data_IF_336679682520
#
_entry.id   IF_336679682520
#
_cell.length_a   1.000
_cell.length_b   1.000
_cell.length_c   1.000
_cell.angle_alpha   90.00
_cell.angle_beta   90.00
_cell.angle_gamma   90.00
#
_symmetry.space_group_name_H-M   'P 1'
#
loop_
_entity.id
_entity.type
_entity.pdbx_description
1 polymer ?
#
# COMPACT_ATOMS: atom_id res chain seq x y z
N UNK A 1 11.80 -0.63 10.01
CA UNK A 1 11.95 1.14 8.92
C UNK A 1 12.41 1.50 10.42
N UNK A 2 14.32 1.79 10.23
CA UNK A 2 15.24 2.50 10.94
C UNK A 2 16.76 1.63 10.36
N UNK A 3 17.71 2.78 9.69
CA UNK A 3 19.06 2.68 9.74
C UNK A 3 19.80 4.25 8.75
N UNK A 4 18.87 4.96 9.28
CA UNK A 4 19.52 6.67 8.17
C UNK A 4 20.13 6.83 9.62
N UNK A 5 19.10 6.78 10.46
CA UNK A 5 19.32 7.71 12.24
C UNK A 5 20.35 7.37 13.33
N UNK A 6 21.09 6.22 12.67
CA UNK A 6 22.39 5.37 13.39
C UNK A 6 23.11 6.65 13.00
N UNK A 7 23.75 6.46 11.83
CA UNK A 7 24.69 7.47 11.12
C UNK A 7 24.51 8.78 11.23
N UNK A 8 23.29 9.24 11.16
CA UNK A 8 22.56 10.68 11.34
C UNK A 8 22.93 11.14 13.07
N UNK A 9 22.46 10.30 13.93
CA UNK A 9 23.27 10.25 15.25
C UNK A 9 24.36 10.59 15.99
N UNK A 10 24.89 9.74 14.80
CA UNK A 10 26.41 9.48 14.94
C UNK A 10 27.32 10.75 14.63
N UNK A 11 26.90 11.45 13.47
CA UNK A 11 27.29 12.88 12.91
C UNK A 11 26.98 13.94 13.91
N UNK A 12 25.28 13.91 14.07
CA UNK A 12 25.05 15.00 15.08
C UNK A 12 26.14 15.09 16.45
N UNK A 13 26.39 14.00 17.14
CA UNK A 13 27.08 14.01 18.20
C UNK A 13 28.41 14.43 17.89
N UNK A 14 28.92 14.01 16.94
CA UNK A 14 30.44 14.66 16.23
C UNK A 14 30.58 16.04 16.05
N UNK A 15 29.34 16.76 15.15
CA UNK A 15 29.22 17.89 15.15
C UNK A 15 29.20 19.05 16.28
N UNK A 16 28.58 18.14 17.33
CA UNK A 16 27.83 18.63 18.49
C UNK A 16 29.42 19.05 19.28
N UNK A 17 30.45 18.02 19.33
CA UNK A 17 31.64 17.94 20.08
C UNK A 17 32.81 18.56 19.31
N UNK A 18 32.49 19.41 17.86
CA UNK A 18 32.87 20.34 17.13
C UNK A 18 32.34 21.36 17.19
N UNK A 19 31.56 21.94 17.72
CA UNK A 19 31.04 23.28 18.42
C UNK A 19 30.30 23.69 16.77
N UNK A 20 29.70 22.64 16.00
CA UNK A 20 29.63 23.10 14.69
C UNK A 20 28.18 22.75 14.62
N UNK A 21 27.07 23.43 13.92
CA UNK A 21 25.64 23.55 13.84
C UNK A 21 25.10 22.53 13.75
N UNK A 22 24.58 21.26 14.58
CA UNK A 22 24.35 20.12 13.81
C UNK A 22 22.90 20.49 12.72
N UNK A 23 21.99 21.33 13.10
CA UNK A 23 20.47 21.74 12.35
C UNK A 23 21.02 21.87 10.88
N UNK A 24 21.70 22.60 11.07
CA UNK A 24 22.37 23.57 9.42
C UNK A 24 23.74 22.07 9.14
N UNK A 25 24.35 21.82 9.34
CA UNK A 25 25.41 21.15 8.67
C UNK A 25 25.08 19.42 8.45
N UNK A 26 24.57 19.10 9.51
CA UNK A 26 24.56 17.61 9.88
C UNK A 26 22.91 17.16 8.52
N UNK A 27 22.47 18.10 7.97
CA UNK A 27 21.41 17.33 6.82
C UNK A 27 22.08 17.94 5.36
N UNK A 28 23.00 18.84 5.36
CA UNK A 28 24.04 19.21 4.28
C UNK A 28 24.99 18.25 4.08
N UNK A 29 25.79 17.77 5.03
CA UNK A 29 27.01 16.92 5.18
C UNK A 29 25.86 15.68 3.98
N UNK A 30 24.67 15.23 5.41
CA UNK A 30 24.71 13.85 4.72
C UNK A 30 23.95 13.77 2.96
N UNK A 31 22.96 15.01 2.70
CA UNK A 31 22.66 15.52 0.97
C UNK A 31 24.33 15.25 0.31
N UNK A 32 25.17 15.85 0.91
CA UNK A 32 26.64 15.93 0.09
C UNK A 32 26.82 14.42 -0.33
N UNK A 33 27.27 13.51 0.91
CA UNK A 33 27.47 12.36 0.94
C UNK A 33 26.57 10.91 0.17
N UNK A 34 25.47 11.72 0.38
CA UNK A 34 24.42 10.51 -0.92
C UNK A 34 24.26 11.49 -2.28
N UNK A 35 24.14 12.34 -2.69
CA UNK A 35 24.71 13.31 -3.91
C UNK A 35 26.00 12.84 -4.65
N UNK A 36 26.64 12.73 -3.96
CA UNK A 36 27.91 12.65 -4.75
C UNK A 36 28.57 11.20 -4.56
N UNK A 37 28.88 10.43 -5.86
CA UNK A 37 29.29 9.06 -6.32
C UNK A 37 30.90 8.73 -5.84
N UNK A 38 31.85 9.87 -5.97
CA UNK A 38 33.35 9.43 -5.74
C UNK A 38 33.56 10.03 -3.96
N UNK A 39 34.26 9.23 -3.64
CA UNK A 39 34.84 9.35 -2.49
C UNK A 39 36.34 10.98 -2.39
N UNK A 40 36.62 11.06 -3.43
CA UNK A 40 37.27 12.45 -3.30
C UNK A 40 36.60 13.41 -3.22
N UNK A 41 35.13 13.54 -4.28
CA UNK A 41 34.49 14.60 -4.17
C UNK A 41 33.72 14.98 -3.14
N UNK A 42 33.40 13.90 -2.02
CA UNK A 42 32.85 13.66 -0.79
C UNK A 42 33.78 14.49 -0.27
N UNK A 43 34.83 14.24 -0.11
CA UNK A 43 35.94 14.33 0.73
C UNK A 43 36.28 16.30 0.57
N UNK A 44 36.39 16.55 -0.99
CA UNK A 44 36.72 17.20 -1.20
C UNK A 44 35.72 18.93 -0.46
N UNK A 45 34.12 18.24 -0.58
CA UNK A 45 33.09 19.17 -0.47
C UNK A 45 32.93 19.15 1.10
N UNK A 46 33.12 18.38 1.94
CA UNK A 46 33.11 17.87 3.53
C UNK A 46 34.46 18.89 3.65
N UNK A 47 35.03 18.67 3.08
CA UNK A 47 36.21 19.84 4.08
C UNK A 47 36.34 21.06 3.79
N UNK A 48 35.43 21.55 2.66
CA UNK A 48 35.53 22.93 2.30
C UNK A 48 34.38 23.55 3.31
N UNK A 49 33.26 22.70 3.61
CA UNK A 49 32.23 22.77 4.72
C UNK A 49 32.86 23.17 6.32
N UNK A 50 33.84 21.98 6.55
CA UNK A 50 34.57 21.82 7.96
C UNK A 50 35.58 22.86 7.81
N UNK A 51 36.39 23.25 7.04
CA UNK A 51 37.45 23.98 6.99
C UNK A 51 37.13 25.19 7.80
N UNK A 52 36.13 25.86 7.55
CA UNK A 52 35.51 27.14 8.12
C UNK A 52 35.53 27.13 9.68
N UNK A 53 35.96 25.87 10.18
CA UNK A 53 35.73 25.65 11.64
C UNK A 53 36.65 24.99 12.37
N UNK A 54 37.42 24.17 11.70
CA UNK A 54 38.19 23.09 11.90
C UNK A 54 40.18 23.74 11.11
N UNK A 55 40.98 23.57 11.69
CA UNK A 55 42.47 23.68 11.46
C UNK A 55 42.69 22.45 10.44
N UNK A 56 43.93 22.78 9.89
CA UNK A 56 43.91 22.00 8.29
C UNK A 56 44.53 20.22 9.24
N UNK A 57 45.36 20.32 10.35
CA UNK A 57 45.45 19.08 10.84
C UNK A 57 44.65 18.32 11.48
N UNK A 58 43.25 18.79 12.25
CA UNK A 58 42.43 18.09 12.49
C UNK A 58 41.23 17.98 11.41
N UNK A 59 40.92 18.79 10.34
CA UNK A 59 40.11 19.00 9.44
C UNK A 59 40.23 17.50 8.21
N UNK A 60 41.46 17.35 8.35
CA UNK A 60 41.56 15.91 7.58
C UNK A 60 41.37 14.78 8.12
N UNK A 61 41.28 14.19 9.26
CA UNK A 61 41.22 13.41 10.22
C UNK A 61 39.90 13.45 10.43
N UNK A 62 38.65 14.28 10.75
CA UNK A 62 37.55 14.32 10.72
C UNK A 62 36.80 13.91 9.35
N UNK A 63 37.45 14.43 8.34
CA UNK A 63 36.70 14.16 7.14
C UNK A 63 36.41 12.85 6.86
N UNK A 64 37.71 11.96 6.94
CA UNK A 64 38.13 10.59 6.93
C UNK A 64 37.10 9.49 8.05
N UNK A 65 37.25 10.47 8.93
CA UNK A 65 36.32 9.48 9.60
C UNK A 65 34.85 9.89 9.11
N UNK A 66 34.50 10.55 9.11
CA UNK A 66 32.94 10.98 8.82
C UNK A 66 32.71 9.80 7.05
N UNK A 67 33.62 9.94 6.24
CA UNK A 67 33.50 9.11 5.45
C UNK A 67 33.69 7.31 5.35
N UNK A 68 34.11 7.22 6.39
CA UNK A 68 34.48 5.48 6.45
C UNK A 68 33.30 5.35 7.46
N UNK A 69 32.61 6.25 8.37
CA UNK A 69 31.79 5.78 9.23
C UNK A 69 30.20 6.11 8.03
N UNK A 70 29.93 6.91 7.16
CA UNK A 70 29.50 6.24 6.48
C UNK A 70 29.03 5.21 4.92
N UNK A 71 30.26 4.97 4.89
CA UNK A 71 30.87 3.61 4.05
C UNK A 71 29.99 2.52 5.36
N UNK A 72 30.81 2.39 6.44
CA UNK A 72 30.39 1.49 7.11
C UNK A 72 28.67 1.09 7.47
N UNK A 73 28.20 2.44 7.54
CA UNK A 73 26.81 2.37 7.60
C UNK A 73 26.41 2.57 6.14
N UNK A 74 26.70 3.07 4.83
CA UNK A 74 26.15 2.38 3.52
C UNK A 74 26.15 1.07 2.96
N UNK A 75 27.17 0.29 3.16
CA UNK A 75 27.14 -1.05 3.32
C UNK A 75 26.05 -1.62 4.30
N UNK A 76 26.06 -1.37 5.18
CA UNK A 76 24.52 -1.69 6.22
C UNK A 76 23.71 -1.98 5.38
N UNK A 77 23.20 -0.67 4.81
CA UNK A 77 21.76 -0.27 4.34
C UNK A 77 21.81 -0.76 3.18
N UNK A 78 23.29 -0.83 2.27
CA UNK A 78 23.02 -1.28 0.62
C UNK A 78 22.71 -2.89 0.84
N UNK A 79 23.22 -4.03 1.70
CA UNK A 79 22.84 -5.26 2.23
C UNK A 79 21.19 -5.37 2.12
N UNK A 80 20.81 -4.43 3.22
CA UNK A 80 19.38 -4.91 3.44
C UNK A 80 18.36 -3.92 2.29
N UNK A 81 18.73 -3.55 1.32
CA UNK A 81 17.98 -2.70 0.11
C UNK A 81 18.07 -3.86 -1.12
N UNK A 82 19.55 -4.57 -1.01
CA UNK A 82 19.21 -5.55 -2.11
C UNK A 82 18.51 -7.06 -1.74
N UNK A 83 18.47 -6.99 -0.35
CA UNK A 83 17.54 -8.51 0.03
C UNK A 83 16.14 -7.64 -0.14
N UNK A 84 15.97 -6.16 -0.30
CA UNK A 84 14.25 -5.80 -0.47
C UNK A 84 14.37 -6.30 -1.91
N UNK A 85 14.74 -5.61 -2.77
CA UNK A 85 15.31 -5.69 -4.07
C UNK A 85 14.74 -6.96 -4.75
N UNK A 86 15.88 -7.93 -4.00
CA UNK A 86 15.68 -9.34 -4.28
C UNK A 86 13.96 -10.41 -4.14
N UNK A 87 13.95 -9.61 -3.07
CA UNK A 87 12.32 -10.11 -2.33
C UNK A 87 11.30 -9.35 -3.48
N UNK A 88 11.48 -8.72 -3.86
CA UNK A 88 10.27 -7.86 -5.14
C UNK A 88 10.51 -8.69 -6.21
N UNK A 89 11.66 -8.59 -6.55
CA UNK A 89 11.59 -9.36 -7.90
C UNK A 89 11.18 -10.59 -8.37
N UNK A 90 11.58 -11.87 -6.98
CA UNK A 90 10.84 -12.90 -6.70
C UNK A 90 9.34 -12.81 -6.76
N UNK A 91 8.75 -11.85 -6.09
CA UNK A 91 6.95 -11.39 -6.11
C UNK A 91 6.76 -10.77 -7.99
N UNK A 92 7.46 -10.46 -8.03
CA UNK A 92 7.07 -9.71 -10.07
C UNK A 92 7.05 -11.06 -10.18
N UNK A 93 7.99 -12.11 -10.37
CA UNK A 93 8.19 -13.25 -10.98
C UNK A 93 7.45 -14.03 -10.76
N UNK A 94 6.90 -14.34 -9.10
CA UNK A 94 5.74 -15.25 -9.45
C UNK A 94 4.05 -14.60 -9.84
N UNK A 95 4.21 -13.45 -9.99
CA UNK A 95 2.94 -12.86 -10.34
C UNK A 95 3.18 -12.96 -11.78
N UNK A 96 3.77 -12.68 -12.30
CA UNK A 96 4.34 -13.30 -14.14
C UNK A 96 3.74 -14.68 -14.50
N UNK A 97 4.70 -15.36 -13.26
CA UNK A 97 4.34 -16.83 -13.76
C UNK A 97 2.74 -17.26 -13.44
N UNK A 98 1.91 -16.48 -12.64
CA UNK A 98 0.71 -17.06 -11.87
C UNK A 98 -0.41 -16.18 -13.23
N UNK A 99 0.26 -15.22 -13.66
CA UNK A 99 -0.51 -14.09 -14.91
C UNK A 99 -0.53 -15.21 -16.27
N UNK A 100 0.89 -15.70 -16.52
CA UNK A 100 0.43 -16.84 -17.34
C UNK A 100 -0.04 -18.11 -17.19
N UNK A 101 -0.64 -18.25 -16.18
CA UNK A 101 -1.71 -19.67 -16.05
C UNK A 101 -3.15 -19.36 -16.25
N UNK A 102 -3.37 -18.36 -16.53
CA UNK A 102 -4.87 -17.76 -16.47
C UNK A 102 -4.77 -17.45 -17.85
N UNK A 103 -5.42 -18.40 -18.43
CA UNK A 103 -6.61 -18.46 -19.94
C UNK A 103 -6.17 -19.68 -20.92
N UNK A 104 -6.11 -20.78 -20.14
CA UNK A 104 -6.93 -22.06 -20.91
C UNK A 104 -8.24 -21.74 -21.16
N UNK A 105 -8.88 -21.17 -22.19
CA UNK A 105 -10.28 -20.97 -22.65
C UNK A 105 -10.90 -22.64 -22.11
N UNK A 106 -11.50 -22.89 -21.47
CA UNK A 106 -12.10 -24.21 -21.25
C UNK A 106 -13.59 -23.89 -21.83
N UNK A 107 -13.50 -24.49 -22.76
CA UNK A 107 -15.16 -24.54 -24.48
C UNK A 107 -15.34 -25.25 -23.37
N UNK A 108 -16.61 -24.66 -22.62
CA UNK A 108 -18.00 -24.68 -21.63
C UNK A 108 -18.50 -25.26 -23.10
N UNK A 109 -19.28 -26.79 -22.79
CA UNK A 109 -20.14 -27.59 -23.57
C UNK A 109 -21.33 -26.61 -23.51
N UNK A 110 -21.86 -26.58 -24.38
CA UNK A 110 -23.47 -26.44 -24.56
C UNK A 110 -24.40 -26.89 -23.56
N UNK A 111 -24.17 -27.97 -23.13
CA UNK A 111 -24.81 -28.73 -21.84
C UNK A 111 -24.75 -28.21 -20.24
N UNK A 112 -23.40 -27.64 -19.91
CA UNK A 112 -23.06 -26.99 -19.17
C UNK A 112 -24.23 -25.78 -19.04
N UNK A 113 -24.23 -24.98 -20.16
CA UNK A 113 -24.79 -23.52 -20.36
C UNK A 113 -26.01 -23.81 -20.50
N UNK A 114 -26.91 -24.95 -20.35
CA UNK A 114 -28.61 -25.00 -20.26
C UNK A 114 -28.52 -25.17 -18.73
N UNK A 115 -27.64 -26.33 -18.18
CA UNK A 115 -28.07 -26.37 -17.08
C UNK A 115 -27.79 -25.33 -16.30
N UNK A 116 -26.58 -24.11 -15.96
CA UNK A 116 -26.71 -22.98 -15.63
C UNK A 116 -27.77 -22.65 -15.83
N UNK A 117 -29.00 -22.44 -16.72
CA UNK A 117 -29.54 -21.47 -17.38
C UNK A 117 -30.80 -21.66 -16.59
N UNK A 118 -31.15 -23.10 -16.41
CA UNK A 118 -32.32 -23.87 -15.92
C UNK A 118 -32.02 -23.86 -14.75
N UNK A 119 -30.71 -23.79 -13.97
CA UNK A 119 -30.90 -23.40 -12.22
C UNK A 119 -31.35 -22.27 -11.99
N UNK A 120 -30.85 -20.96 -13.02
CA UNK A 120 -31.16 -19.80 -12.61
C UNK A 120 -32.76 -19.26 -12.99
N UNK A 121 -33.54 -20.33 -13.41
CA UNK A 121 -34.44 -20.07 -13.94
C UNK A 121 -35.64 -20.52 -12.94
N UNK A 122 -34.97 -21.50 -11.77
CA UNK A 122 -35.54 -22.53 -10.82
C UNK A 122 -35.36 -21.15 -9.43
N UNK A 123 -34.33 -20.19 -9.49
CA UNK A 123 -34.07 -19.16 -8.45
C UNK A 123 -35.27 -17.73 -9.09
N UNK A 124 -35.56 -17.65 -9.95
CA UNK A 124 -36.54 -16.26 -10.83
C UNK A 124 -37.91 -16.51 -10.49
N UNK A 125 -38.28 -17.44 -9.40
CA UNK A 125 -39.61 -17.33 -9.07
C UNK A 125 -39.81 -17.15 -7.67
N UNK A 126 -39.15 -16.56 -6.59
CA UNK A 126 -39.50 -16.05 -5.40
C UNK A 126 -39.42 -14.76 -5.59
N UNK A 127 -40.95 -14.73 -5.54
CA UNK A 127 -41.69 -13.49 -5.84
C UNK A 127 -41.93 -12.89 -4.56
N UNK A 128 -41.31 -12.05 -3.67
CA UNK A 128 -41.64 -11.18 -3.12
C UNK A 128 -43.15 -11.49 -2.46
N UNK A 129 -42.97 -11.75 -1.35
CA UNK A 129 -43.60 -11.71 -0.04
C UNK A 129 -43.65 -12.67 1.38
N UNK A 130 -43.83 -11.67 2.38
CA UNK A 130 -44.17 -12.39 3.93
C UNK A 130 -42.08 -12.31 5.04
N UNK A 131 -43.34 -11.98 6.39
CA UNK A 131 -42.13 -11.48 6.88
C UNK A 131 -41.29 -12.29 7.63
N UNK A 132 -40.39 -11.64 8.40
CA UNK A 132 -39.20 -12.79 9.54
C UNK A 132 -40.17 -12.73 11.04
N UNK A 133 -39.93 -13.65 11.72
CA UNK A 133 -39.09 -13.51 12.77
C UNK A 133 -38.30 -14.65 13.38
N UNK A 134 -37.27 -13.87 13.61
CA UNK A 134 -36.21 -15.10 15.19
C UNK A 134 -37.06 -15.82 15.66
N UNK A 135 -36.24 -16.69 16.46
CA UNK A 135 -37.40 -17.37 17.89
C UNK A 135 -38.14 -18.67 17.82
N UNK A 136 -37.83 -19.75 17.26
CA UNK A 136 -38.02 -21.55 17.93
C UNK A 136 -36.39 -22.07 17.60
N UNK A 137 -35.35 -21.56 18.48
CA UNK A 137 -35.67 -22.43 19.79
C UNK A 137 -35.87 -23.76 20.21
N UNK A 138 -35.68 -24.26 18.83
CA UNK A 138 -36.32 -26.07 18.72
C UNK A 138 -35.08 -26.59 19.47
N UNK A 139 -35.20 -26.49 20.74
CA UNK A 139 -35.98 -27.20 21.68
C UNK A 139 -35.71 -28.59 21.64
N UNK A 140 -34.82 -28.72 20.41
CA UNK A 140 -35.02 -30.62 20.25
C UNK A 140 -33.89 -30.81 20.34
N UNK A 141 -32.60 -30.11 21.95
CA UNK A 141 -31.40 -30.37 22.58
C UNK A 141 -31.79 -31.94 23.03
N UNK A 142 -32.41 -32.44 23.45
CA UNK A 142 -32.88 -33.15 24.89
C UNK A 142 -34.28 -34.18 25.01
N UNK A 143 -33.23 -35.20 23.94
CA UNK A 143 -33.84 -36.93 24.28
C UNK A 143 -33.12 -37.79 23.27
N UNK A 144 -32.62 -38.44 23.42
CA UNK A 144 -32.75 -39.05 25.33
C UNK A 144 -30.99 -39.83 25.30
N UNK A 145 -30.92 -39.96 26.28
CA UNK A 145 -30.31 -41.66 27.27
C UNK A 145 -29.18 -41.87 26.85
N UNK A 146 -27.89 -42.19 26.65
CA UNK A 146 -27.37 -42.68 28.14
C UNK A 146 -26.09 -42.71 27.57
N UNK A 147 -25.28 -42.71 28.93
CA UNK A 147 -23.83 -43.00 29.24
C UNK A 147 -22.67 -42.20 29.15
N UNK A 148 -22.79 -41.50 30.38
CA UNK A 148 -21.18 -40.48 31.07
C UNK A 148 -19.85 -40.85 30.54
N UNK A 149 -19.90 -40.60 28.95
CA UNK A 149 -18.19 -40.15 29.43
C UNK A 149 -18.43 -37.90 29.85
N UNK A 150 -17.47 -37.78 31.06
CA UNK A 150 -17.43 -36.65 30.88
C UNK A 150 -16.65 -35.78 29.13
N UNK A 151 -17.51 -35.63 28.82
CA UNK A 151 -17.41 -34.72 27.21
C UNK A 151 -17.15 -33.49 28.04
N UNK A 152 -16.05 -32.75 28.11
CA UNK A 152 -16.00 -31.55 27.69
C UNK A 152 -16.46 -31.33 26.52
N UNK A 153 -17.33 -30.59 26.06
CA UNK A 153 -17.55 -30.28 24.92
C UNK A 153 -16.16 -29.75 23.99
N UNK A 154 -15.87 -30.15 22.92
CA UNK A 154 -14.49 -29.61 22.50
C UNK A 154 -15.04 -28.63 22.30
N UNK A 155 -16.18 -27.87 22.12
CA UNK A 155 -17.04 -26.59 22.10
C UNK A 155 -16.33 -25.78 23.04
N UNK A 156 -15.90 -26.12 24.41
CA UNK A 156 -15.45 -25.03 25.25
C UNK A 156 -14.29 -24.73 25.49
N UNK A 157 -13.46 -25.59 24.43
CA UNK A 157 -12.28 -24.80 24.62
C UNK A 157 -12.74 -23.43 22.88
N UNK A 158 -11.82 -22.80 23.03
CA UNK A 158 -11.50 -21.65 22.28
C UNK A 158 -11.50 -21.76 21.17
N UNK A 159 -12.30 -22.14 20.14
CA UNK A 159 -12.05 -22.69 18.92
C UNK A 159 -10.96 -21.55 18.27
N UNK A 160 -9.95 -22.42 17.69
CA UNK A 160 -8.85 -21.94 16.61
C UNK A 160 -8.96 -20.83 15.51
N UNK A 161 -9.43 -19.74 15.17
CA UNK A 161 -10.58 -18.98 14.26
C UNK A 161 -9.26 -18.86 13.40
N UNK A 162 -7.94 -18.48 13.55
CA UNK A 162 -7.00 -17.90 12.91
C UNK A 162 -7.08 -18.94 11.55
N UNK A 163 -7.62 -19.85 10.86
CA UNK A 163 -7.65 -20.21 9.55
C UNK A 163 -9.24 -19.29 9.00
N UNK A 164 -10.05 -19.57 10.07
CA UNK A 164 -11.00 -18.55 9.54
C UNK A 164 -11.07 -17.50 9.09
N UNK A 165 -10.18 -16.75 10.20
CA UNK A 165 -9.75 -15.48 10.13
C UNK A 165 -8.87 -14.80 9.16
N UNK A 166 -7.87 -15.80 8.81
CA UNK A 166 -7.12 -15.62 7.38
C UNK A 166 -7.94 -15.55 6.17
N UNK A 167 -9.05 -16.56 6.46
CA UNK A 167 -10.07 -16.66 4.94
C UNK A 167 -10.35 -15.66 4.68
N UNK A 168 -11.31 -14.82 6.47
CA UNK A 168 -12.04 -13.52 5.82
C UNK A 168 -11.63 -12.71 5.47
N UNK A 169 -10.07 -12.24 6.04
CA UNK A 169 -9.17 -11.19 5.58
C UNK A 169 -9.12 -11.08 4.26
N UNK A 170 -8.12 -12.30 4.04
CA UNK A 170 -7.92 -12.54 2.03
C UNK A 170 -9.34 -12.14 1.19
N UNK A 171 -10.57 -12.51 1.91
CA UNK A 171 -11.57 -12.37 0.71
C UNK A 171 -12.29 -10.65 1.03
N UNK A 172 -12.10 -10.28 2.56
CA UNK A 172 -12.11 -8.63 2.30
C UNK A 172 -11.06 -7.93 1.47
N UNK A 173 -9.84 -8.34 1.28
CA UNK A 173 -9.06 -7.93 0.74
C UNK A 173 -9.28 -7.80 -0.76
N UNK A 174 -9.78 -9.08 -1.32
CA UNK A 174 -10.09 -9.18 -2.39
C UNK A 174 -11.56 -8.50 -3.06
N UNK A 175 -12.48 -8.20 -2.22
CA UNK A 175 -13.97 -7.38 -2.03
C UNK A 175 -13.05 -5.68 -2.10
N UNK A 176 -11.90 -5.55 -1.20
CA UNK A 176 -11.56 -3.97 -1.57
C UNK A 176 -11.06 -3.71 -2.92
N UNK A 177 -10.25 -4.49 -2.90
CA UNK A 177 -9.52 -4.37 -4.55
C UNK A 177 -10.48 -4.24 -5.59
N UNK A 178 -11.99 -5.26 -5.39
CA UNK A 178 -13.23 -5.02 -6.18
C UNK A 178 -13.83 -3.37 -6.42
N UNK A 179 -13.97 -2.97 -4.41
CA UNK A 179 -14.74 -1.87 -4.69
C UNK A 179 -13.93 -0.64 -5.12
N UNK A 180 -12.54 -0.64 -4.81
CA UNK A 180 -11.66 0.48 -5.22
C UNK A 180 -11.71 0.78 -6.70
N UNK A 181 -11.21 -0.49 -7.57
CA UNK A 181 -11.52 -0.23 -9.20
C UNK A 181 -13.10 0.02 -9.77
N UNK A 182 -14.41 -0.29 -8.79
CA UNK A 182 -15.23 0.37 -9.10
C UNK A 182 -15.48 1.96 -9.04
N UNK A 183 -15.07 2.02 -7.49
CA UNK A 183 -14.67 3.62 -7.27
C UNK A 183 -14.00 4.61 -7.93
N UNK A 184 -13.56 3.78 -8.42
CA UNK A 184 -12.56 5.03 -9.41
C UNK A 184 -12.49 4.99 -10.90
N UNK A 185 -13.28 4.07 -11.91
CA UNK A 185 -14.33 3.71 -12.36
C UNK A 185 -15.44 5.42 -12.58
N UNK A 186 -15.52 4.74 -11.23
CA UNK A 186 -17.56 6.07 -11.12
C UNK A 186 -16.74 7.61 -10.91
N UNK A 187 -15.03 7.69 -10.25
CA UNK A 187 -15.09 8.88 -10.37
C UNK A 187 -14.43 9.37 -11.35
N UNK A 188 -13.73 9.00 -12.10
CA UNK A 188 -13.33 9.46 -13.68
C UNK A 188 -15.07 9.77 -14.44
N UNK A 189 -16.09 9.23 -14.50
CA UNK A 189 -17.07 9.03 -15.18
C UNK A 189 -17.86 10.14 -14.60
N UNK A 190 -17.64 10.36 -13.70
CA UNK A 190 -18.40 12.11 -12.70
C UNK A 190 -17.24 13.03 -13.23
N UNK A 191 -15.63 12.86 -12.75
CA UNK A 191 -15.22 14.02 -13.69
C UNK A 191 -15.28 14.30 -15.15
N UNK A 192 -15.48 13.60 -16.04
CA UNK A 192 -15.80 13.28 -17.26
C UNK A 192 -17.33 14.25 -17.74
N UNK A 193 -18.10 14.04 -16.80
CA UNK A 193 -19.80 14.48 -16.95
C UNK A 193 -19.61 15.99 -16.57
N UNK A 194 -18.68 16.45 -14.82
CA UNK A 194 -18.47 17.77 -14.46
C UNK A 194 -17.67 18.33 -15.59
N UNK A 195 -16.87 17.98 -16.67
CA UNK A 195 -16.17 18.51 -17.31
C UNK A 195 -17.07 19.11 -18.58
N UNK A 196 -17.98 18.06 -19.06
CA UNK A 196 -19.01 18.55 -20.38
C UNK A 196 -20.07 19.21 -19.53
N UNK A 197 -20.77 19.41 -18.60
CA UNK A 197 -21.07 20.10 -17.99
C UNK A 197 -20.92 21.42 -17.62
N UNK A 198 -19.37 21.80 -17.09
CA UNK A 198 -18.63 23.10 -17.48
C UNK A 198 -18.63 23.54 -18.81
N UNK A 199 -18.36 23.00 -19.88
CA UNK A 199 -18.13 23.13 -21.30
C UNK A 199 -19.71 23.82 -21.49
N UNK A 200 -20.56 23.15 -21.39
CA UNK A 200 -21.55 23.69 -22.00
C UNK A 200 -22.69 24.78 -21.00
N UNK A 201 -21.81 25.19 -20.15
CA UNK A 201 -22.79 26.21 -18.87
C UNK A 201 -21.55 27.37 -19.54
N UNK A 202 -20.29 27.06 -20.02
CA UNK A 202 -19.70 28.40 -20.68
C UNK A 202 -20.54 28.65 -22.13
N UNK A 203 -20.55 27.24 -22.79
CA UNK A 203 -21.38 27.98 -23.98
C UNK A 203 -22.89 28.93 -23.64
N UNK A 204 -23.11 28.28 -23.51
CA UNK A 204 -24.82 29.11 -22.65
C UNK A 204 -25.08 30.21 -22.08
N UNK A 205 -23.85 30.53 -20.97
CA UNK A 205 -23.81 31.89 -20.62
C UNK A 205 -22.85 32.73 -22.05
N UNK A 206 -22.02 32.07 -23.04
CA UNK A 206 -21.70 32.97 -24.28
C UNK A 206 -22.72 33.43 -24.90
N UNK A 207 -24.08 32.39 -25.16
CA UNK A 207 -24.80 32.67 -25.89
C UNK A 207 -26.01 33.45 -25.68
N UNK A 208 -26.38 33.02 -24.01
CA UNK A 208 -26.99 34.23 -22.86
C UNK A 208 -26.31 35.84 -23.14
N UNK A 209 -25.06 36.24 -23.05
CA UNK A 209 -24.64 37.06 -23.46
C UNK A 209 -24.77 37.99 -24.79
N UNK A 210 -24.77 36.96 -25.58
CA UNK A 210 -24.72 37.70 -27.13
C UNK A 210 -26.50 38.11 -27.66
N UNK A 211 -27.07 37.05 -27.20
CA UNK A 211 -28.49 37.35 -27.66
C UNK A 211 -29.38 38.54 -26.21
N UNK A 212 -28.49 38.84 -25.25
CA UNK A 212 -29.12 40.48 -24.63
C UNK A 212 -28.31 41.33 -25.57
N UNK A 213 -27.32 41.27 -26.07
CA UNK A 213 -26.86 42.67 -27.05
C UNK A 213 -27.56 43.02 -28.23
N UNK A 214 -28.31 41.51 -28.71
CA UNK A 214 -29.55 42.05 -29.63
C UNK A 214 -30.81 42.43 -29.41
N UNK A 215 -30.89 42.20 -28.68
CA UNK A 215 -32.77 42.55 -27.69
C UNK A 215 -32.69 44.12 -27.07
N UNK A 216 -30.96 44.79 -27.36
CA UNK A 216 -30.76 45.87 -26.61
C UNK A 216 -30.76 47.16 -28.12
N UNK A 217 -30.46 46.55 -28.91
CA UNK A 217 -30.69 47.36 -30.10
C UNK A 217 -31.87 47.60 -30.88
#
# INVERSE_FOLDING_TARGET
>A
MAAPDEFESWLNNRLDSLEVDRDVYGSYILGVLQEEDSEEEKMDAIQSILSAFLEEDALEDVCKEIIKQWSDSSAGSKARNDHVDAEVQAIASLIEKQAQIVVKQKEVSEEEKKRKAALLAQYANITDDEAYPLSFFFSFFLSAKQSRFLFIPLNTLFKNTNLEDVMNAKKVDREKAREDSHKKKEQDKMQREKDKLLKQERKDKEKKRTQKGERKR
#
